data_IF_357218792917
#
_entry.id   IF_357218792917
#
_cell.length_a   1.000
_cell.length_b   1.000
_cell.length_c   1.000
_cell.angle_alpha   90.00
_cell.angle_beta   90.00
_cell.angle_gamma   90.00
#
_symmetry.space_group_name_H-M   'P 1'
#
loop_
_entity.id
_entity.type
_entity.pdbx_description
1 polymer ?
#
# COMPACT_ATOMS: atom_id res chain seq x y z
N UNK A 1 9.82 7.21 12.21
CA UNK A 1 10.76 8.31 11.35
C UNK A 1 11.10 7.26 9.77
N UNK A 2 11.18 7.14 8.54
CA UNK A 2 11.91 6.62 7.72
C UNK A 2 12.78 8.12 6.91
N UNK A 3 13.92 7.93 6.96
CA UNK A 3 15.48 8.46 5.97
C UNK A 3 15.04 7.96 4.75
N UNK A 4 14.96 8.92 4.02
CA UNK A 4 16.34 7.90 2.79
C UNK A 4 16.48 9.42 1.91
N UNK A 5 17.86 8.75 2.03
CA UNK A 5 18.75 10.18 1.09
C UNK A 5 19.00 9.93 -0.54
N UNK A 6 18.18 10.46 -1.18
CA UNK A 6 18.47 10.53 -2.70
C UNK A 6 20.13 11.15 -2.70
N UNK A 7 20.81 10.61 -3.01
CA UNK A 7 22.10 10.79 -3.32
C UNK A 7 22.72 12.13 -4.58
N UNK A 8 21.32 11.94 -5.74
CA UNK A 8 21.94 11.83 -7.09
C UNK A 8 21.55 13.64 -7.57
N UNK A 9 21.35 14.31 -6.60
CA UNK A 9 20.66 16.19 -7.09
C UNK A 9 21.02 16.65 -5.91
N UNK A 10 21.62 16.73 -4.62
CA UNK A 10 21.70 17.13 -3.75
C UNK A 10 20.69 17.68 -2.39
N UNK A 11 19.22 16.93 -3.03
CA UNK A 11 18.25 16.68 -2.12
C UNK A 11 18.23 15.60 -1.00
N UNK A 12 17.85 16.06 0.34
CA UNK A 12 17.72 14.99 1.38
C UNK A 12 15.79 15.13 0.96
N UNK A 13 15.16 13.57 1.03
CA UNK A 13 13.80 14.10 1.35
C UNK A 13 13.07 13.26 2.98
N UNK A 14 12.41 13.31 3.47
CA UNK A 14 12.07 13.03 4.62
C UNK A 14 10.51 12.75 4.96
N UNK A 15 10.50 11.31 5.19
CA UNK A 15 9.23 11.20 5.02
C UNK A 15 8.56 11.71 6.77
N UNK A 16 8.10 12.53 7.01
CA UNK A 16 7.45 13.36 8.23
C UNK A 16 6.14 12.67 8.56
N UNK A 17 5.96 11.19 9.56
CA UNK A 17 4.96 10.44 9.64
C UNK A 17 3.65 11.30 10.47
N UNK A 18 4.14 11.85 11.68
CA UNK A 18 3.30 12.77 12.21
C UNK A 18 2.22 13.96 11.49
N UNK A 19 3.54 14.22 10.54
CA UNK A 19 2.49 15.36 9.51
C UNK A 19 1.88 15.30 8.31
N UNK A 20 1.84 13.73 8.16
CA UNK A 20 1.37 12.75 7.12
C UNK A 20 1.60 13.68 5.82
N UNK A 21 3.13 13.51 5.69
CA UNK A 21 3.76 14.55 4.55
C UNK A 21 4.92 14.12 3.94
N UNK A 22 5.90 14.28 2.61
CA UNK A 22 7.25 14.29 3.10
C UNK A 22 7.61 15.70 2.13
N UNK A 23 8.80 15.95 2.85
CA UNK A 23 9.33 17.38 2.50
C UNK A 23 10.38 16.80 1.90
N UNK A 24 11.11 17.63 0.85
CA UNK A 24 12.98 17.94 0.32
C UNK A 24 13.07 19.31 0.59
N UNK A 25 14.42 19.07 1.11
CA UNK A 25 15.20 19.93 1.87
C UNK A 25 16.92 20.01 1.04
N UNK A 26 17.09 21.17 0.83
CA UNK A 26 18.95 21.79 0.66
C UNK A 26 19.41 21.79 1.73
N UNK A 27 21.23 21.79 1.33
CA UNK A 27 22.06 22.16 2.07
C UNK A 27 21.38 23.41 2.42
N UNK A 28 21.56 23.95 3.76
CA UNK A 28 21.27 25.47 4.06
C UNK A 28 19.58 25.81 4.24
N UNK A 29 18.79 24.93 3.51
CA UNK A 29 17.42 25.02 3.69
C UNK A 29 16.61 25.26 5.27
N UNK A 30 15.98 26.57 5.55
CA UNK A 30 15.39 26.98 7.19
C UNK A 30 14.12 25.50 6.81
N UNK A 31 13.55 25.65 5.52
CA UNK A 31 12.37 25.41 5.31
C UNK A 31 11.98 24.41 4.68
N UNK A 32 11.42 23.34 4.81
CA UNK A 32 11.26 22.56 3.45
C UNK A 32 10.06 22.35 2.72
N UNK A 33 10.58 22.08 1.33
CA UNK A 33 9.55 22.06 0.61
C UNK A 33 8.54 20.80 0.82
N UNK A 34 7.34 20.81 0.96
CA UNK A 34 6.51 19.98 0.76
C UNK A 34 6.54 19.61 -0.59
N UNK A 35 6.21 17.89 -0.69
CA UNK A 35 6.28 17.29 -2.05
C UNK A 35 5.46 16.44 -2.30
N UNK A 36 4.24 15.68 -1.53
CA UNK A 36 3.61 15.13 -1.27
C UNK A 36 2.71 15.57 0.14
N UNK A 37 1.59 14.88 0.03
CA UNK A 37 0.80 15.24 1.29
C UNK A 37 0.57 16.61 1.69
N UNK A 38 0.51 16.83 3.15
CA UNK A 38 0.37 17.86 3.92
C UNK A 38 -1.41 18.66 3.75
N UNK A 39 -1.95 17.21 3.17
CA UNK A 39 -3.67 18.10 3.15
C UNK A 39 -4.57 17.56 4.48
N UNK A 40 -3.88 16.97 6.06
CA UNK A 40 -4.19 16.29 6.12
C UNK A 40 -4.30 14.88 6.15
N UNK A 41 -4.24 14.37 7.47
CA UNK A 41 -4.34 12.54 7.40
C UNK A 41 -5.81 12.53 6.64
N UNK A 42 -5.30 11.09 6.06
CA UNK A 42 -6.12 10.63 5.29
C UNK A 42 -6.59 9.48 3.95
N UNK A 43 -7.09 9.28 3.31
CA UNK A 43 -7.11 8.07 2.00
C UNK A 43 -6.93 8.75 0.63
N UNK A 44 -7.30 10.15 0.25
CA UNK A 44 -7.78 10.82 -0.71
C UNK A 44 -6.65 10.88 -1.29
N UNK A 45 -6.32 11.00 -2.81
CA UNK A 45 -4.83 11.21 -3.50
C UNK A 45 -4.25 12.09 -3.51
N UNK A 46 -4.66 12.96 -2.59
CA UNK A 46 -3.73 14.11 -1.93
C UNK A 46 -3.24 14.20 -0.47
N UNK A 47 -3.48 13.30 -0.06
CA UNK A 47 -3.53 13.20 1.40
C UNK A 47 -2.83 11.88 1.46
N UNK A 48 -1.89 11.69 3.08
CA UNK A 48 -0.99 10.19 3.04
C UNK A 48 -1.50 10.13 4.86
N UNK A 49 -1.54 8.53 5.41
CA UNK A 49 -1.79 8.44 6.57
C UNK A 49 -0.58 8.07 7.11
N UNK A 50 0.25 8.21 8.04
CA UNK A 50 1.78 8.29 8.58
C UNK A 50 2.88 7.44 7.50
N UNK A 51 3.16 8.04 6.15
CA UNK A 51 3.96 7.53 5.71
C UNK A 51 5.16 7.29 6.29
N UNK A 52 6.03 5.85 5.85
CA UNK A 52 7.40 5.23 6.63
C UNK A 52 8.33 5.64 6.01
N UNK A 53 8.40 5.23 4.60
CA UNK A 53 9.65 4.54 3.89
C UNK A 53 9.34 5.58 2.19
N UNK A 54 10.27 6.32 2.06
CA UNK A 54 10.29 7.07 0.42
C UNK A 54 11.33 6.05 -0.24
N UNK A 55 11.11 5.90 -1.66
CA UNK A 55 12.06 6.22 -3.03
C UNK A 55 12.00 7.14 -3.62
N UNK A 56 12.92 7.41 -4.70
CA UNK A 56 12.82 7.82 -5.99
C UNK A 56 13.15 7.55 -7.45
N UNK A 57 12.82 7.48 -8.15
CA UNK A 57 13.44 6.84 -9.06
C UNK A 57 14.17 7.55 -10.46
N UNK A 58 14.47 7.27 -11.19
CA UNK A 58 15.42 8.60 -12.33
C UNK A 58 14.54 9.50 -12.80
N UNK A 59 13.43 9.37 -12.85
CA UNK A 59 12.42 10.58 -13.58
C UNK A 59 12.05 11.38 -12.44
N UNK A 60 12.81 11.14 -11.07
CA UNK A 60 12.36 11.69 -9.76
C UNK A 60 11.15 11.78 -9.04
N UNK A 61 9.98 10.54 -9.85
CA UNK A 61 9.09 10.37 -9.05
C UNK A 61 9.13 9.65 -7.75
N UNK A 62 8.36 10.21 -6.60
CA UNK A 62 9.09 9.76 -5.45
C UNK A 62 7.49 8.48 -4.95
N UNK A 63 8.53 7.35 -4.74
CA UNK A 63 7.18 6.42 -4.28
C UNK A 63 6.90 5.85 -2.37
N UNK A 64 6.00 6.34 -2.23
CA UNK A 64 5.68 6.65 -0.56
C UNK A 64 5.04 5.36 -0.10
N UNK A 65 5.38 4.42 0.81
CA UNK A 65 5.00 3.19 1.79
C UNK A 65 3.47 4.47 2.69
N UNK A 66 3.06 4.48 2.29
CA UNK A 66 1.54 5.05 2.89
C UNK A 66 1.19 4.32 3.76
N UNK A 67 1.38 3.96 5.25
CA UNK A 67 1.79 2.78 5.75
C UNK A 67 0.10 2.29 6.16
N UNK A 68 -0.67 3.38 6.98
CA UNK A 68 -2.20 3.06 7.66
C UNK A 68 -2.81 3.44 6.95
N UNK A 69 -2.79 3.68 5.27
CA UNK A 69 -3.71 3.23 4.13
C UNK A 69 -2.98 1.87 3.33
N UNK A 70 -2.13 1.62 3.96
CA UNK A 70 -1.98 -0.06 3.67
C UNK A 70 -1.95 0.33 1.83
N UNK A 71 -1.23 1.15 1.40
CA UNK A 71 -0.74 1.42 0.02
C UNK A 71 0.33 1.90 -0.16
N UNK A 72 1.12 1.65 -1.31
CA UNK A 72 2.12 2.46 -1.89
C UNK A 72 1.50 3.74 -3.01
N UNK A 73 2.25 4.43 -2.95
CA UNK A 73 1.07 5.81 -3.60
C UNK A 73 3.00 6.40 -4.88
N UNK A 74 2.85 6.41 -5.77
CA UNK A 74 3.55 7.29 -6.79
C UNK A 74 2.93 9.00 -6.79
N UNK A 75 4.27 9.65 -6.90
CA UNK A 75 4.12 11.00 -7.26
C UNK A 75 5.02 11.48 -8.02
N UNK A 76 4.54 12.27 -9.23
CA UNK A 76 5.63 12.71 -10.39
C UNK A 76 5.81 14.32 -9.72
N UNK A 77 7.16 14.34 -10.00
CA UNK A 77 7.83 15.82 -9.49
C UNK A 77 6.52 16.87 -10.36
N UNK A 78 6.22 17.83 -9.43
CA UNK A 78 4.92 18.93 -9.33
C UNK A 78 3.96 18.61 -9.33
N UNK A 79 3.31 17.24 -9.38
CA UNK A 79 2.06 16.86 -9.29
C UNK A 79 1.15 17.11 -7.71
N UNK A 80 0.54 17.35 -7.65
CA UNK A 80 -0.80 18.07 -6.73
C UNK A 80 -1.13 16.75 -5.93
N UNK A 81 -1.96 15.61 -6.65
CA UNK A 81 -2.07 14.71 -6.09
C UNK A 81 -1.12 13.08 -6.94
N UNK A 82 -1.00 12.50 -6.02
CA UNK A 82 -0.68 10.47 -6.12
C UNK A 82 -1.38 9.78 -6.90
N UNK A 83 -0.31 8.66 -7.29
CA UNK A 83 -1.62 7.47 -7.79
C UNK A 83 -1.19 6.57 -6.83
N UNK A 84 -2.56 5.65 -6.89
CA UNK A 84 -1.93 4.09 -5.84
C UNK A 84 -1.04 3.31 -6.90
N UNK A 85 -0.07 2.74 -6.66
CA UNK A 85 0.54 1.95 -7.86
C UNK A 85 0.90 0.74 -7.06
N UNK A 86 0.37 0.34 -5.73
CA UNK A 86 0.22 -0.75 -5.09
C UNK A 86 -0.29 -1.01 -3.55
N UNK A 87 -1.43 -2.11 -3.52
CA UNK A 87 -1.97 -1.71 -2.04
C UNK A 87 -3.43 -1.03 -2.36
N UNK A 88 -4.10 -0.54 -1.06
CA UNK A 88 -5.11 0.59 -1.00
C UNK A 88 -6.57 -0.35 -0.92
N UNK A 89 -6.55 -1.01 -1.70
CA UNK A 89 -8.21 -2.05 -1.81
C UNK A 89 -8.16 -3.17 -0.67
N UNK A 90 -6.82 -3.68 0.00
CA UNK A 90 -6.84 -5.02 0.27
C UNK A 90 -6.08 -4.85 1.65
N UNK A 91 -6.83 -4.23 2.78
CA UNK A 91 -6.31 -4.44 4.13
C UNK A 91 -7.80 -3.92 4.81
N UNK A 92 -7.99 -4.92 5.50
CA UNK A 92 -9.11 -4.71 6.88
C UNK A 92 -10.74 -5.29 6.11
N UNK A 93 -10.53 -5.72 5.14
CA UNK A 93 -11.66 -5.85 4.06
C UNK A 93 -11.72 -7.44 4.36
N UNK A 94 -11.07 -8.27 4.91
CA UNK A 94 -10.91 -9.96 5.34
C UNK A 94 -11.24 -10.22 3.68
N UNK A 95 -10.19 -10.39 2.68
CA UNK A 95 -10.82 -10.95 1.27
C UNK A 95 -9.28 -11.68 0.87
N UNK A 96 -9.08 -12.54 0.37
CA UNK A 96 -8.20 -13.04 -0.39
C UNK A 96 -7.82 -12.86 -2.12
N UNK A 97 -6.75 -12.56 -2.33
CA UNK A 97 -6.82 -12.04 -3.68
C UNK A 97 -5.88 -12.77 -4.36
N UNK A 98 -5.97 -13.63 -5.73
CA UNK A 98 -4.92 -14.31 -6.24
C UNK A 98 -4.26 -13.04 -7.60
N UNK A 99 -3.08 -13.41 -7.62
CA UNK A 99 -2.35 -12.47 -8.92
C UNK A 99 -2.10 -13.51 -9.65
N UNK A 100 -2.33 -13.32 -11.06
CA UNK A 100 -2.07 -14.15 -11.82
C UNK A 100 -0.76 -13.13 -13.17
N UNK A 101 0.30 -14.01 -13.21
CA UNK A 101 1.48 -13.49 -14.18
C UNK A 101 1.13 -12.53 -14.94
N UNK A 102 1.46 -11.10 -15.14
CA UNK A 102 1.30 -9.89 -15.62
C UNK A 102 -0.72 -9.51 -15.71
N UNK A 103 -1.52 -9.64 -14.64
CA UNK A 103 -2.05 -9.39 -13.99
C UNK A 103 -1.79 -7.94 -13.65
N UNK A 104 -2.67 -7.10 -14.08
CA UNK A 104 -3.07 -5.75 -13.75
C UNK A 104 -3.87 -5.65 -12.50
N UNK A 105 -5.16 -6.28 -12.51
CA UNK A 105 -5.54 -6.49 -11.15
C UNK A 105 -5.79 -7.87 -10.59
N UNK A 106 -5.71 -7.91 -9.09
CA UNK A 106 -6.17 -9.51 -8.67
C UNK A 106 -7.55 -9.52 -9.13
N UNK A 107 -7.42 -10.95 -8.79
CA UNK A 107 -8.66 -11.59 -8.73
C UNK A 107 -9.10 -12.03 -7.26
N UNK A 108 -10.45 -11.64 -6.89
CA UNK A 108 -11.12 -11.80 -5.45
C UNK A 108 -11.07 -13.33 -5.89
N UNK A 109 -10.78 -13.71 -4.96
CA UNK A 109 -10.74 -15.49 -4.50
C UNK A 109 -12.01 -15.77 -3.30
N UNK A 110 -12.10 -14.41 -2.36
CA UNK A 110 -13.00 -14.55 -1.42
C UNK A 110 -13.12 -12.99 -0.62
N UNK A 111 -14.06 -12.74 -0.25
CA UNK A 111 -14.03 -11.50 0.49
C UNK A 111 -15.72 -11.09 0.96
N UNK A 112 -15.85 -10.40 2.15
CA UNK A 112 -17.00 -10.32 3.05
C UNK A 112 -17.51 -10.58 4.23
N UNK A 113 -19.22 -10.68 4.81
CA UNK A 113 -19.60 -11.10 5.80
C UNK A 113 -20.73 -12.26 5.73
N UNK A 114 -21.13 -13.34 4.78
CA UNK A 114 -22.15 -14.07 3.66
C UNK A 114 -21.26 -15.24 4.18
N UNK A 115 -22.19 -16.18 3.93
CA UNK A 115 -21.41 -17.47 3.19
C UNK A 115 -20.53 -17.23 1.74
N UNK A 116 -19.16 -17.71 2.30
CA UNK A 116 -18.05 -17.07 1.23
C UNK A 116 -17.46 -16.44 1.62
N UNK A 117 -17.13 -15.60 3.10
CA UNK A 117 -16.84 -14.45 3.21
C UNK A 117 -16.03 -14.68 3.98
N UNK A 118 -14.71 -14.16 4.54
CA UNK A 118 -13.97 -14.38 5.56
C UNK A 118 -13.36 -12.83 7.10
N UNK A 119 -13.17 -13.16 8.36
CA UNK A 119 -13.28 -12.14 9.29
C UNK A 119 -11.85 -12.21 9.43
N UNK A 120 -10.74 -11.83 9.28
CA UNK A 120 -9.54 -11.80 10.33
C UNK A 120 -8.65 -12.98 9.53
N UNK A 121 -8.34 -13.24 7.96
CA UNK A 121 -7.68 -14.70 7.86
C UNK A 121 -6.45 -14.52 8.27
N UNK A 122 -5.42 -15.27 8.70
CA UNK A 122 -4.28 -15.89 9.11
C UNK A 122 -3.26 -16.49 8.54
N UNK A 123 -4.22 -17.62 7.75
CA UNK A 123 -3.06 -18.39 7.62
C UNK A 123 -3.46 -18.83 6.04
N UNK A 124 -2.77 -19.07 5.14
CA UNK A 124 -3.63 -19.95 4.05
C UNK A 124 -2.58 -21.16 3.36
N UNK A 125 -3.26 -22.50 2.86
CA UNK A 125 -2.50 -23.25 2.22
C UNK A 125 -3.16 -24.04 0.89
N UNK A 126 -2.39 -24.71 0.21
CA UNK A 126 -3.03 -25.43 -0.51
C UNK A 126 -3.04 -26.75 -1.05
N UNK A 127 -4.34 -28.00 -1.07
CA UNK A 127 -3.45 -29.26 -1.36
C UNK A 127 -3.05 -29.11 -2.70
N UNK A 128 -2.98 -31.25 -3.39
CA UNK A 128 -2.62 -31.38 -3.67
C UNK A 128 -3.45 -31.29 -5.36
N UNK A 129 -5.00 -30.39 -5.10
CA UNK A 129 -5.47 -30.43 -6.09
C UNK A 129 -5.90 -28.83 -6.18
N UNK A 130 -5.00 -28.04 -5.58
CA UNK A 130 -4.63 -26.72 -5.59
C UNK A 130 -6.51 -25.98 -5.42
N UNK A 131 -7.17 -26.75 -4.27
CA UNK A 131 -7.88 -26.39 -3.66
C UNK A 131 -7.39 -25.41 -2.47
N UNK A 132 -7.61 -24.52 -2.16
CA UNK A 132 -7.10 -23.39 -1.19
C UNK A 132 -7.90 -23.54 -0.04
N UNK A 133 -7.21 -22.98 1.42
CA UNK A 133 -7.75 -23.63 2.45
C UNK A 133 -7.42 -22.42 3.16
N UNK A 134 -8.37 -21.30 4.20
CA UNK A 134 -8.12 -20.35 4.69
C UNK A 134 -8.31 -20.61 6.07
N UNK A 135 -7.54 -20.25 6.81
CA UNK A 135 -7.76 -19.74 8.48
C UNK A 135 -8.06 -18.55 8.80
N UNK A 136 -9.75 -18.98 8.83
CA UNK A 136 -10.53 -17.21 9.22
C UNK A 136 -11.07 -17.28 10.79
N UNK A 137 -9.99 -16.64 11.20
CA UNK A 137 -9.58 -16.54 12.50
C UNK A 137 -10.53 -15.73 13.42
N UNK A 138 -11.72 -14.43 12.83
CA UNK A 138 -12.33 -14.03 13.86
C UNK A 138 -13.65 -14.57 13.81
N UNK A 139 -13.88 -15.96 12.43
CA UNK A 139 -14.70 -16.71 12.41
C UNK A 139 -14.86 -17.82 13.25
N UNK A 140 -13.54 -18.18 13.50
CA UNK A 140 -13.24 -19.29 14.64
C UNK A 140 -13.46 -20.43 13.36
N UNK A 141 -13.07 -20.20 12.45
CA UNK A 141 -12.92 -22.26 11.32
C UNK A 141 -12.24 -21.87 10.23
N UNK A 142 -12.26 -23.31 10.01
CA UNK A 142 -11.31 -22.91 8.49
C UNK A 142 -11.89 -23.24 7.12
N UNK A 143 -11.70 -22.70 6.17
CA UNK A 143 -12.73 -22.92 4.65
C UNK A 143 -12.09 -23.26 4.10
N UNK A 144 -12.43 -24.60 2.85
CA UNK A 144 -11.97 -24.64 1.68
C UNK A 144 -12.56 -24.28 0.59
N UNK A 145 -12.01 -23.55 -0.57
CA UNK A 145 -12.31 -23.15 -1.63
C UNK A 145 -11.93 -24.10 -3.03
N UNK A 146 -12.47 -24.64 -3.84
CA UNK A 146 -12.22 -25.44 -4.77
C UNK A 146 -11.96 -24.72 -5.90
N UNK A 147 -10.65 -25.43 -6.42
CA UNK A 147 -9.64 -24.38 -7.85
C UNK A 147 -10.89 -24.74 -8.90
N UNK A 148 -11.09 -22.84 -8.71
CA UNK A 148 -12.38 -22.82 -10.51
C UNK A 148 -11.56 -23.23 -11.45
N UNK A 149 -12.38 -24.15 -12.00
CA UNK A 149 -11.37 -24.31 -13.39
C UNK A 149 -12.66 -23.47 -14.36
N UNK A 150 -11.23 -22.32 -14.85
CA UNK A 150 -12.15 -21.28 -15.60
C UNK A 150 -11.89 -22.37 -17.04
#
# INVERSE_FOLDING_TARGET
VGVWQSIKNGFIYTSDNENHEVRRWKQGDKNGELVAGGNGKGDHLNQLNEPTFIFIDEDYSLYISDCWNHRVMKWTKGAKEGIVVAGGNDCGNHRVMRWCEGAKEGEIIVGGNQSNQLKGPIGLSFDNEENLYVVDCHNHRIQKYEKLLN
#
